data_IF_384631291240
#
_entry.id   IF_384631291240
#
_cell.length_a   1.000
_cell.length_b   1.000
_cell.length_c   1.000
_cell.angle_alpha   90.00
_cell.angle_beta   90.00
_cell.angle_gamma   90.00
#
_symmetry.space_group_name_H-M   'P 1'
#
loop_
_entity.id
_entity.type
_entity.pdbx_description
1 polymer ?
#
# COMPACT_ATOMS: atom_id res chain seq x y z
N UNK A 1 1.52 -0.99 -5.88
CA UNK A 1 1.91 -1.30 -7.00
C UNK A 1 1.92 -3.16 -6.55
N UNK A 2 2.62 -3.59 -7.58
CA UNK A 2 3.17 -4.95 -7.11
C UNK A 2 4.58 -4.74 -6.32
N UNK A 3 4.28 -5.60 -5.23
CA UNK A 3 5.35 -4.91 -3.92
C UNK A 3 6.33 -5.24 -4.47
N UNK A 4 7.03 -6.50 -5.49
CA UNK A 4 8.44 -6.44 -5.88
C UNK A 4 8.68 -5.62 -6.96
N UNK A 5 8.03 -4.64 -7.77
CA UNK A 5 8.03 -3.88 -8.30
C UNK A 5 8.18 -2.56 -8.00
N UNK A 6 7.47 -1.99 -6.95
CA UNK A 6 7.29 -1.02 -6.37
C UNK A 6 8.69 -0.76 -5.03
N UNK A 7 9.45 -1.71 -4.75
CA UNK A 7 10.66 -1.86 -4.26
C UNK A 7 12.11 -1.91 -5.11
N UNK A 8 11.59 -2.48 -5.93
CA UNK A 8 12.75 -2.01 -7.10
C UNK A 8 12.95 -0.86 -8.02
N UNK A 9 11.64 -0.32 -7.78
CA UNK A 9 11.81 0.78 -8.73
C UNK A 9 12.65 2.46 -7.41
N UNK A 10 11.60 1.99 -6.26
CA UNK A 10 12.34 2.49 -5.47
C UNK A 10 13.67 2.69 -4.66
N UNK A 11 14.28 1.78 -4.97
CA UNK A 11 15.55 1.57 -4.61
C UNK A 11 16.69 2.17 -5.36
N UNK A 12 16.24 2.54 -6.91
CA UNK A 12 17.16 2.51 -7.93
C UNK A 12 17.50 4.39 -8.18
N UNK A 13 18.65 4.69 -8.26
CA UNK A 13 18.50 6.20 -8.45
C UNK A 13 17.93 6.24 -10.37
N UNK A 14 17.63 7.99 -10.15
CA UNK A 14 16.95 8.15 -11.41
C UNK A 14 18.04 8.07 -12.69
N UNK A 15 17.85 7.67 -14.08
CA UNK A 15 18.40 6.58 -14.69
C UNK A 15 19.02 5.45 -14.66
N UNK A 16 18.66 4.98 -13.69
CA UNK A 16 19.46 3.18 -13.19
C UNK A 16 18.56 2.53 -13.71
N UNK A 17 19.57 0.95 -13.98
CA UNK A 17 18.41 0.18 -14.52
C UNK A 17 18.37 -1.27 -13.84
N UNK A 18 17.29 -1.83 -13.03
CA UNK A 18 17.50 -3.27 -12.71
C UNK A 18 17.59 -3.81 -12.76
N UNK A 19 17.99 -5.11 -12.48
CA UNK A 19 18.01 -6.50 -12.27
C UNK A 19 16.56 -6.91 -12.53
N UNK A 20 16.95 -8.09 -12.91
CA UNK A 20 15.52 -8.89 -13.42
C UNK A 20 14.21 -9.27 -11.99
N UNK A 21 13.14 -8.34 -11.97
CA UNK A 21 12.34 -8.09 -11.41
C UNK A 21 11.20 -8.88 -11.55
N UNK A 22 10.90 -10.65 -10.71
CA UNK A 22 9.94 -11.54 -11.09
C UNK A 22 8.72 -10.75 -9.97
N UNK A 23 7.93 -10.67 -11.11
CA UNK A 23 5.77 -10.60 -10.20
C UNK A 23 5.10 -11.70 -11.02
N UNK A 24 4.34 -11.46 -10.09
CA UNK A 24 3.11 -12.61 -10.73
C UNK A 24 2.51 -12.22 -12.14
N UNK A 25 3.49 -11.30 -12.67
CA UNK A 25 2.78 -11.04 -14.27
C UNK A 25 4.24 -11.58 -14.99
N UNK A 26 5.13 -11.94 -14.58
CA UNK A 26 6.49 -12.06 -14.78
C UNK A 26 7.48 -11.81 -14.57
N UNK A 27 8.52 -11.48 -15.03
CA UNK A 27 9.96 -10.80 -15.47
C UNK A 27 9.80 -9.43 -16.06
N UNK A 28 10.12 -8.91 -15.09
CA UNK A 28 10.58 -6.90 -15.42
C UNK A 28 11.75 -6.57 -15.11
N UNK A 29 12.68 -5.04 -16.22
CA UNK A 29 13.61 -4.67 -15.72
C UNK A 29 13.01 -3.14 -16.41
N UNK A 30 13.58 -2.29 -14.98
CA UNK A 30 13.08 -1.15 -14.67
C UNK A 30 13.86 -0.98 -14.90
N UNK A 31 13.72 0.65 -15.45
CA UNK A 31 14.18 1.92 -15.30
C UNK A 31 13.80 2.72 -15.13
N UNK A 32 14.40 3.28 -13.85
CA UNK A 32 13.75 5.37 -13.49
C UNK A 32 14.48 6.03 -14.20
N UNK A 33 13.21 7.25 -14.82
CA UNK A 33 13.65 7.88 -15.34
C UNK A 33 13.80 9.26 -14.64
N UNK A 34 12.79 9.39 -13.69
CA UNK A 34 13.23 10.56 -12.39
C UNK A 34 12.28 10.17 -11.17
N UNK A 35 12.48 10.62 -10.68
CA UNK A 35 11.96 11.05 -8.94
C UNK A 35 11.28 12.27 -9.00
N UNK A 36 9.80 11.70 -8.91
CA UNK A 36 8.85 12.59 -8.77
C UNK A 36 8.68 12.82 -6.97
N UNK A 37 9.30 13.67 -5.99
CA UNK A 37 9.15 14.11 -4.83
C UNK A 37 7.37 14.97 -4.72
N UNK A 38 6.66 14.33 -5.24
CA UNK A 38 5.24 14.80 -4.74
C UNK A 38 5.16 15.08 -3.84
N UNK A 39 4.41 16.40 -3.73
CA UNK A 39 4.33 17.29 -2.46
C UNK A 39 3.60 16.40 -0.97
N UNK A 40 4.93 16.03 -0.37
CA UNK A 40 4.33 15.02 0.59
C UNK A 40 3.29 16.20 1.44
N UNK A 41 1.95 16.01 1.56
CA UNK A 41 1.38 16.85 2.77
C UNK A 41 0.94 16.90 3.94
N UNK A 42 1.30 18.17 4.55
CA UNK A 42 2.03 18.24 5.74
C UNK A 42 0.85 17.55 6.79
N UNK A 43 1.10 17.13 8.34
CA UNK A 43 0.59 16.69 8.89
C UNK A 43 -0.82 17.23 9.05
N UNK A 44 -1.02 18.45 9.05
CA UNK A 44 -2.48 19.07 9.18
C UNK A 44 -3.41 18.77 8.11
N UNK A 45 -2.81 18.83 6.79
CA UNK A 45 -3.43 18.25 5.74
C UNK A 45 -3.80 17.12 6.07
N UNK A 46 -3.32 15.69 6.05
CA UNK A 46 -3.29 14.55 5.96
C UNK A 46 -3.96 14.09 6.90
N UNK A 47 -4.06 14.93 8.41
CA UNK A 47 -5.22 14.52 9.55
C UNK A 47 -5.99 13.89 9.54
N UNK A 48 -7.10 14.61 8.77
CA UNK A 48 -8.35 14.16 8.71
C UNK A 48 -8.52 12.89 7.76
N UNK A 49 -8.17 12.54 6.75
CA UNK A 49 -7.58 11.80 5.72
C UNK A 49 -7.15 9.73 6.98
N UNK A 50 -5.94 10.17 7.47
CA UNK A 50 -5.13 9.20 8.57
C UNK A 50 -6.51 9.34 9.55
N UNK A 51 -7.38 10.10 9.97
CA UNK A 51 -8.19 9.68 11.01
C UNK A 51 -9.59 9.27 10.10
N UNK A 52 -9.73 9.57 9.54
CA UNK A 52 -10.96 8.62 8.65
C UNK A 52 -10.80 7.01 8.29
N UNK A 53 -9.33 6.64 7.78
CA UNK A 53 -8.39 5.45 7.40
C UNK A 53 -8.27 4.62 9.05
N UNK A 54 -7.98 5.37 9.87
CA UNK A 54 -7.79 4.61 11.13
C UNK A 54 -9.47 4.33 11.88
N UNK A 55 -10.15 5.26 11.68
CA UNK A 55 -11.52 4.73 12.14
C UNK A 55 -12.53 3.72 10.98
N UNK A 56 -12.18 3.73 9.92
CA UNK A 56 -12.46 2.78 8.83
C UNK A 56 -12.05 1.15 9.33
N UNK A 57 -10.76 1.04 9.47
CA UNK A 57 -9.89 -0.23 10.24
C UNK A 57 -10.59 -0.75 11.48
N UNK A 58 -10.65 0.63 12.63
CA UNK A 58 -11.18 0.00 13.90
C UNK A 58 -12.68 -0.97 13.77
N UNK A 59 -13.73 0.38 12.78
CA UNK A 59 -14.68 -0.25 12.41
C UNK A 59 -14.70 -1.53 12.14
N UNK A 60 -14.23 -2.09 10.98
CA UNK A 60 -13.51 -3.47 10.40
C UNK A 60 -13.48 -4.33 11.58
N UNK A 61 -12.51 -4.20 12.32
CA UNK A 61 -12.38 -5.03 13.59
C UNK A 61 -12.89 -5.27 14.37
N UNK A 62 -14.15 -4.06 14.91
CA UNK A 62 -15.25 -4.10 15.75
C UNK A 62 -16.31 -4.77 14.88
N UNK A 63 -16.32 -5.12 13.83
CA UNK A 63 -17.11 -6.04 13.18
C UNK A 63 -16.91 -7.18 12.93
N UNK A 64 -15.67 -7.56 12.92
CA UNK A 64 -15.11 -9.17 12.87
C UNK A 64 -15.44 -9.66 14.35
N UNK A 65 -14.95 -8.59 15.42
CA UNK A 65 -14.93 -8.91 17.07
C UNK A 65 -16.61 -9.22 17.07
N UNK A 66 -17.87 -8.79 16.75
CA UNK A 66 -18.82 -8.69 16.56
C UNK A 66 -19.52 -9.76 15.72
N UNK A 67 -19.18 -10.31 14.73
CA UNK A 67 -19.22 -11.62 13.84
C UNK A 67 -18.74 -12.69 14.73
N UNK A 68 -17.48 -12.54 15.32
CA UNK A 68 -16.94 -13.76 16.35
C UNK A 68 -17.67 -14.45 17.35
N UNK A 69 -18.22 -13.64 18.24
CA UNK A 69 -19.10 -12.94 19.44
C UNK A 69 -20.41 -13.19 19.19
N UNK A 70 -20.98 -13.54 17.95
CA UNK A 70 -21.92 -13.84 17.52
C UNK A 70 -22.05 -15.51 17.56
N UNK A 71 -23.25 -16.06 18.44
CA UNK A 71 -23.83 -17.52 17.74
C UNK A 71 -24.60 -17.53 16.50
N UNK A 72 -23.44 -17.29 15.28
CA UNK A 72 -24.29 -17.46 14.16
C UNK A 72 -24.68 -18.73 13.58
N UNK A 73 -26.04 -18.93 13.89
CA UNK A 73 -26.84 -20.21 13.39
C UNK A 73 -27.05 -20.07 11.71
N UNK A 74 -25.97 -21.19 11.11
CA UNK A 74 -26.79 -21.74 9.28
C UNK A 74 -27.72 -22.17 9.38
N UNK A 75 -28.44 -21.63 9.84
CA UNK A 75 -29.85 -22.64 9.06
C UNK A 75 -29.46 -23.11 7.49
#
# INVERSE_FOLDING_TARGET
MVPPFEEAAFALEPGEISDVVETQFGYHVIKVSEHNTGETPSFEEAKDDVKKAVNEEKLEDWFQDLIADAKIEKN
#
